data_IF_530583836939
#
_entry.id   IF_530583836939
#
_cell.length_a   1.000
_cell.length_b   1.000
_cell.length_c   1.000
_cell.angle_alpha   90.00
_cell.angle_beta   90.00
_cell.angle_gamma   90.00
#
_symmetry.space_group_name_H-M   'P 1'
#
loop_
_entity.id
_entity.type
_entity.pdbx_description
1 polymer ?
#
# COMPACT_ATOMS: atom_id res chain seq x y z
N UNK A 1 -7.30 -14.97 8.04
CA UNK A 1 -6.82 -14.23 6.81
C UNK A 1 -6.69 -14.25 5.56
N UNK A 2 -6.53 -15.62 5.31
CA UNK A 2 -6.71 -16.15 3.85
C UNK A 2 -7.54 -16.66 3.28
N UNK A 3 -9.30 -17.21 3.84
CA UNK A 3 -10.37 -16.66 3.09
C UNK A 3 -11.18 -15.24 3.37
N UNK A 4 -10.44 -14.29 4.33
CA UNK A 4 -10.76 -13.06 3.56
C UNK A 4 -9.87 -12.09 2.80
N UNK A 5 -8.71 -12.47 2.69
CA UNK A 5 -8.35 -12.07 1.48
C UNK A 5 -8.66 -12.54 0.10
N UNK A 6 -9.23 -13.48 0.26
CA UNK A 6 -10.09 -14.14 -0.89
C UNK A 6 -10.88 -13.75 -1.23
N UNK A 7 -11.81 -13.06 -0.07
CA UNK A 7 -13.14 -12.90 -0.40
C UNK A 7 -12.99 -11.35 -0.85
N UNK A 8 -12.28 -11.02 -0.17
CA UNK A 8 -12.03 -9.08 -1.03
C UNK A 8 -11.33 -9.46 -2.61
N UNK A 9 -10.49 -10.07 -2.74
CA UNK A 9 -9.84 -10.37 -4.05
C UNK A 9 -11.52 -10.51 -5.09
N UNK A 10 -11.95 -11.77 -4.31
CA UNK A 10 -13.17 -11.81 -5.56
C UNK A 10 -14.37 -10.60 -5.67
N UNK A 11 -14.16 -9.83 -4.38
CA UNK A 11 -15.07 -8.87 -4.19
C UNK A 11 -14.54 -7.43 -5.65
N UNK A 12 -13.56 -7.39 -5.53
CA UNK A 12 -13.12 -6.47 -6.46
C UNK A 12 -12.98 -6.86 -7.90
N UNK A 13 -12.69 -8.30 -8.17
CA UNK A 13 -13.29 -9.11 -9.36
C UNK A 13 -13.91 -8.92 -9.82
N UNK A 14 -15.36 -9.56 -9.08
CA UNK A 14 -16.67 -9.16 -10.02
C UNK A 14 -17.27 -7.51 -9.48
N UNK A 15 -16.83 -6.66 -9.06
CA UNK A 15 -17.56 -5.44 -9.04
C UNK A 15 -16.76 -4.31 -9.70
N UNK A 16 -15.39 -4.44 -10.08
CA UNK A 16 -14.71 -3.58 -10.78
C UNK A 16 -13.20 -4.10 -11.11
N UNK A 17 -13.28 -5.02 -11.84
CA UNK A 17 -11.47 -5.91 -12.51
C UNK A 17 -11.02 -4.76 -12.37
N UNK A 18 -11.08 -3.52 -13.02
CA UNK A 18 -10.15 -2.60 -13.55
C UNK A 18 -9.47 -2.01 -12.04
N UNK A 19 -9.39 -2.13 -10.91
CA UNK A 19 -8.87 -1.92 -9.82
C UNK A 19 -7.59 -2.87 -9.78
N UNK A 20 -7.96 -3.83 -10.50
CA UNK A 20 -6.59 -5.29 -10.54
C UNK A 20 -5.41 -4.20 -11.03
N UNK A 21 -5.58 -3.73 -12.52
CA UNK A 21 -4.85 -3.38 -13.28
C UNK A 21 -4.55 -1.96 -12.32
N UNK A 22 -5.51 -1.22 -11.91
CA UNK A 22 -4.80 0.10 -11.19
C UNK A 22 -3.38 -0.32 -10.12
N UNK A 23 -3.89 -1.25 -9.06
CA UNK A 23 -3.16 -1.99 -8.59
C UNK A 23 -1.97 -3.05 -9.44
N UNK A 24 -1.89 -3.09 -9.98
CA UNK A 24 -0.48 -3.58 -10.70
C UNK A 24 0.25 -2.72 -10.99
N UNK A 25 -0.18 -1.38 -11.77
CA UNK A 25 0.72 -0.32 -12.72
C UNK A 25 0.97 0.71 -11.21
N UNK A 26 0.34 0.80 -10.13
CA UNK A 26 0.73 1.70 -8.63
C UNK A 26 1.65 1.28 -8.40
N UNK A 27 1.43 -0.11 -7.71
CA UNK A 27 2.90 -1.71 -7.37
C UNK A 27 3.88 -1.27 -8.04
N UNK A 28 3.94 -1.10 -9.35
CA UNK A 28 4.99 -1.12 -10.07
C UNK A 28 6.15 0.54 -10.10
N UNK A 29 5.01 1.41 -10.27
CA UNK A 29 5.81 2.41 -10.04
C UNK A 29 6.26 2.26 -8.59
N UNK A 30 5.72 2.50 -7.87
CA UNK A 30 6.02 2.28 -6.45
C UNK A 30 7.30 1.33 -5.79
N UNK A 31 7.42 0.31 -6.98
CA UNK A 31 8.22 -0.95 -6.65
C UNK A 31 9.86 -0.33 -7.30
N UNK A 32 9.35 -0.05 -8.44
CA UNK A 32 10.77 0.90 -9.82
C UNK A 32 11.11 1.91 -9.33
N UNK A 33 10.53 3.16 -8.16
CA UNK A 33 10.54 4.50 -8.21
C UNK A 33 12.16 4.72 -7.42
N UNK A 34 12.25 3.84 -6.45
CA UNK A 34 13.72 3.73 -5.39
C UNK A 34 14.65 3.49 -6.41
N UNK A 35 14.23 3.13 -7.19
CA UNK A 35 15.49 2.30 -7.97
C UNK A 35 16.07 3.28 -8.63
N UNK A 36 15.61 4.41 -8.88
CA UNK A 36 16.02 5.88 -10.13
C UNK A 36 16.90 6.43 -9.16
N UNK A 37 16.80 6.56 -7.58
CA UNK A 37 17.55 7.42 -6.92
C UNK A 37 19.05 6.41 -6.09
N UNK A 38 18.85 5.08 -6.78
CA UNK A 38 20.04 4.75 -6.35
C UNK A 38 20.90 3.98 -7.62
N UNK A 39 20.35 4.24 -9.16
CA UNK A 39 21.10 4.35 -10.32
C UNK A 39 21.73 5.85 -10.68
N UNK A 40 21.04 6.70 -9.82
CA UNK A 40 21.24 8.19 -10.71
C UNK A 40 22.54 8.51 -10.10
N UNK A 41 23.44 8.12 -9.06
CA UNK A 41 24.12 8.42 -8.39
C UNK A 41 25.49 7.90 -8.87
N UNK A 42 25.25 6.31 -8.97
CA UNK A 42 26.26 5.59 -9.47
C UNK A 42 26.50 6.12 -11.31
N UNK A 43 25.46 5.74 -12.13
CA UNK A 43 25.86 6.42 -13.16
C UNK A 43 26.56 8.25 -13.21
N UNK A 44 26.46 8.55 -12.30
CA UNK A 44 27.04 10.12 -12.24
C UNK A 44 28.46 9.71 -11.66
N UNK A 45 28.90 8.84 -11.39
CA UNK A 45 30.31 8.45 -10.57
C UNK A 45 31.06 7.61 -12.10
N UNK A 46 30.29 6.95 -12.52
CA UNK A 46 30.71 6.38 -14.20
C UNK A 46 30.92 7.08 -14.95
N UNK A 47 30.44 8.47 -14.58
CA UNK A 47 30.94 9.06 -15.86
C UNK A 47 31.40 10.71 -15.42
N UNK A 48 32.16 10.51 -14.69
CA UNK A 48 32.50 11.87 -13.98
C UNK A 48 34.02 12.73 -14.50
N UNK A 49 34.03 12.15 -15.21
CA UNK A 49 35.31 12.52 -16.23
C UNK A 49 34.66 13.29 -17.56
N UNK A 50 32.90 13.44 -17.86
CA UNK A 50 32.24 14.00 -18.52
C UNK A 50 31.84 15.89 -17.96
N UNK A 51 32.00 16.92 -19.50
CA UNK A 51 31.60 18.04 -18.53
C UNK A 51 30.62 18.21 -18.25
N UNK A 52 29.71 19.21 -17.49
CA UNK A 52 28.60 19.49 -17.11
C UNK A 52 27.57 19.65 -17.97
N UNK A 53 27.76 19.53 -19.33
CA UNK A 53 27.04 19.49 -20.42
C UNK A 53 26.70 18.22 -20.36
N UNK A 54 27.22 17.38 -20.03
CA UNK A 54 26.44 16.16 -20.05
C UNK A 54 25.68 15.93 -19.26
N UNK A 55 26.15 16.29 -17.43
CA UNK A 55 25.55 16.34 -16.79
C UNK A 55 24.20 17.06 -16.96
N UNK A 56 23.69 18.13 -17.20
CA UNK A 56 22.71 19.17 -17.29
C UNK A 56 21.50 18.18 -17.88
N UNK A 57 21.45 17.86 -19.29
CA UNK A 57 20.30 17.28 -19.50
C UNK A 57 19.75 15.56 -18.83
N UNK A 58 21.20 15.00 -18.07
CA UNK A 58 20.85 14.02 -17.58
C UNK A 58 19.89 14.78 -16.39
N UNK A 59 20.34 15.46 -15.45
CA UNK A 59 19.55 15.79 -14.42
C UNK A 59 18.35 16.19 -14.88
N UNK A 60 17.97 17.17 -15.69
CA UNK A 60 16.47 17.60 -16.50
C UNK A 60 15.88 16.66 -16.72
N UNK A 61 16.12 15.29 -17.55
CA UNK A 61 15.50 13.97 -17.94
C UNK A 61 14.99 13.40 -16.86
N UNK A 62 16.09 13.01 -15.81
CA UNK A 62 15.79 12.20 -14.37
C UNK A 62 14.48 12.83 -13.88
N UNK A 63 14.63 14.64 -13.76
CA UNK A 63 13.76 15.16 -13.02
C UNK A 63 12.31 15.17 -13.90
N UNK A 64 11.91 15.47 -15.15
CA UNK A 64 11.20 15.02 -15.61
C UNK A 64 10.62 13.51 -15.58
N UNK A 65 11.41 12.70 -15.43
CA UNK A 65 11.14 11.26 -15.49
C UNK A 65 10.57 11.00 -14.13
N UNK A 66 10.76 11.62 -12.95
CA UNK A 66 10.31 11.26 -11.84
C UNK A 66 9.32 11.87 -11.00
N UNK A 67 8.99 13.33 -11.89
CA UNK A 67 7.89 14.29 -12.02
C UNK A 67 6.93 13.94 -12.51
N UNK A 68 7.29 12.84 -13.62
CA UNK A 68 5.85 11.96 -14.66
C UNK A 68 5.32 10.57 -13.76
N UNK A 69 6.80 10.19 -13.09
CA UNK A 69 5.96 8.69 -12.41
C UNK A 69 5.53 9.45 -11.08
N UNK A 70 5.56 10.60 -10.52
CA UNK A 70 4.83 10.77 -9.38
C UNK A 70 3.57 11.40 -9.57
N UNK A 71 3.74 12.11 -10.77
CA UNK A 71 2.24 11.90 -10.96
C UNK A 71 1.17 11.11 -11.38
N UNK A 72 1.81 10.61 -12.14
CA UNK A 72 1.26 8.79 -12.27
C UNK A 72 0.92 8.35 -11.16
N UNK A 73 1.84 7.94 -10.46
CA UNK A 73 1.43 7.18 -9.21
C UNK A 73 -0.18 8.57 -8.02
N UNK A 74 0.00 9.43 -8.47
CA UNK A 74 -0.97 10.57 -7.53
C UNK A 74 -1.97 10.07 -8.23
N UNK A 75 -2.57 10.41 -9.41
CA UNK A 75 -3.29 10.00 -10.75
C UNK A 75 -4.30 8.48 -10.09
N UNK A 76 -3.14 7.14 -10.58
CA UNK A 76 -3.80 6.07 -10.05
C UNK A 76 -4.20 5.70 -8.60
N UNK A 77 -3.50 6.55 -7.71
CA UNK A 77 -3.76 6.18 -6.24
C UNK A 77 -5.22 7.10 -5.90
N UNK A 78 -5.20 8.33 -6.42
CA UNK A 78 -6.45 8.77 -6.67
C UNK A 78 -8.02 7.89 -6.85
N UNK A 79 -7.82 7.77 -8.79
CA UNK A 79 -8.84 6.56 -8.76
C UNK A 79 -8.99 5.67 -8.32
N UNK A 80 -7.92 4.68 -7.75
CA UNK A 80 -7.77 3.40 -6.71
C UNK A 80 -9.22 4.03 -5.38
N UNK A 81 -8.66 4.72 -4.92
CA UNK A 81 -9.51 5.36 -3.59
C UNK A 81 -10.57 5.55 -3.79
N UNK A 82 -10.99 6.33 -5.15
CA UNK A 82 -12.09 6.55 -5.27
C UNK A 82 -12.85 5.35 -6.13
N UNK A 83 -12.67 4.17 -6.45
CA UNK A 83 -13.31 2.80 -6.79
C UNK A 83 -13.42 2.15 -5.88
N UNK A 84 -12.21 2.12 -4.71
CA UNK A 84 -12.39 1.76 -3.52
C UNK A 84 -13.63 1.99 -2.70
N UNK A 85 -13.78 3.55 -2.32
CA UNK A 85 -15.11 4.30 -1.66
C UNK A 85 -16.45 3.40 -2.42
N UNK A 86 -16.42 3.47 -3.68
CA UNK A 86 -17.64 2.75 -4.28
C UNK A 86 -17.79 1.71 -3.97
N UNK A 87 -16.69 0.79 -4.08
CA UNK A 87 -16.68 -0.51 -3.33
C UNK A 87 -17.37 -0.47 -1.97
N UNK A 88 -17.30 -0.16 -1.23
CA UNK A 88 -17.24 -0.29 0.74
C UNK A 88 -18.28 0.37 0.32
N UNK A 89 -19.26 1.11 -0.03
CA UNK A 89 -20.47 1.66 -0.39
C UNK A 89 -21.55 0.31 -0.67
N UNK A 90 -21.43 -0.16 -1.50
CA UNK A 90 -21.69 -1.27 -2.33
C UNK A 90 -22.00 -2.17 -1.10
N UNK A 91 -21.10 -2.71 -0.78
CA UNK A 91 -21.16 -3.71 0.87
C UNK A 91 -21.92 -3.02 1.02
N UNK A 92 -21.35 -2.05 1.80
CA UNK A 92 -22.68 -1.70 3.25
C UNK A 92 -24.02 -1.53 2.89
N UNK A 93 -24.34 -1.32 1.61
CA UNK A 93 -25.67 -1.00 1.21
C UNK A 93 -25.72 -2.66 1.63
N UNK A 94 -25.26 -3.70 0.69
CA UNK A 94 -26.31 -4.80 0.77
C UNK A 94 -26.12 -5.48 2.31
N UNK A 95 -25.18 -5.40 3.40
CA UNK A 95 -25.18 -5.38 4.64
C UNK A 95 -26.45 -4.98 5.39
N UNK A 96 -27.03 -3.54 5.03
CA UNK A 96 -28.13 -2.73 5.31
C UNK A 96 -29.69 -3.75 4.86
N UNK A 97 -29.22 -3.71 3.42
CA UNK A 97 -30.45 -4.53 2.52
C UNK A 97 -30.80 -6.14 3.50
N UNK A 98 -29.63 -6.49 3.90
CA UNK A 98 -29.73 -7.52 4.33
C UNK A 98 -29.87 -8.06 5.64
N UNK A 99 -30.15 -6.99 6.52
CA UNK A 99 -30.36 -6.72 7.92
C UNK A 99 -32.01 -6.68 7.58
N UNK A 100 -32.68 -5.19 6.51
CA UNK A 100 -33.98 -4.72 6.82
C UNK A 100 -34.41 -5.84 6.20
N UNK A 101 -34.08 -7.45 5.90
CA UNK A 101 -34.81 -8.64 5.16
C UNK A 101 -34.74 -9.65 6.46
N UNK A 102 -34.38 -8.94 7.68
CA UNK A 102 -34.43 -10.06 8.53
C UNK A 102 -35.83 -10.39 9.10
N UNK A 103 -36.06 -10.80 9.50
CA UNK A 103 -37.27 -10.87 10.81
C UNK A 103 -37.33 -10.49 11.72
N UNK A 104 -38.02 -9.81 12.38
CA UNK A 104 -38.41 -8.82 13.38
C UNK A 104 -37.47 -9.51 14.84
N UNK A 105 -37.78 -10.74 14.99
CA UNK A 105 -37.01 -11.57 15.71
C UNK A 105 -35.45 -12.10 16.06
N UNK A 106 -35.05 -11.57 14.65
CA UNK A 106 -33.59 -12.24 14.60
C UNK A 106 -33.11 -10.26 14.89
N UNK A 107 -33.79 -9.35 14.40
CA UNK A 107 -33.49 -8.25 14.43
C UNK A 107 -33.07 -7.17 15.46
N UNK A 108 -34.18 -8.33 16.53
CA UNK A 108 -34.04 -7.83 17.73
C UNK A 108 -32.61 -8.82 18.94
N UNK A 109 -32.37 -9.76 18.62
CA UNK A 109 -31.23 -10.63 18.44
C UNK A 109 -29.91 -10.00 18.97
N UNK A 110 -29.66 -10.16 19.97
CA UNK A 110 -28.24 -9.52 20.36
C UNK A 110 -27.48 -9.77 19.93
N UNK A 111 -27.19 -10.99 19.28
CA UNK A 111 -25.85 -11.29 18.69
C UNK A 111 -25.82 -11.18 17.05
N UNK A 112 -27.19 -11.41 16.65
CA UNK A 112 -27.36 -10.79 15.44
C UNK A 112 -26.85 -8.95 15.08
N UNK A 113 -27.49 -8.64 16.23
CA UNK A 113 -27.06 -6.86 16.15
C UNK A 113 -25.41 -6.61 16.35
N UNK A 114 -25.02 -7.87 17.05
CA UNK A 114 -23.26 -7.66 17.09
C UNK A 114 -22.61 -7.90 15.76
N UNK A 115 -23.02 -8.69 15.26
CA UNK A 115 -22.54 -9.37 13.75
C UNK A 115 -22.81 -8.18 12.79
N UNK A 116 -23.85 -7.55 12.46
CA UNK A 116 -23.94 -6.53 11.81
C UNK A 116 -23.29 -5.11 11.94
N UNK A 117 -23.21 -4.93 13.04
CA UNK A 117 -22.88 -3.91 13.53
C UNK A 117 -21.03 -4.18 12.96
N UNK A 118 -20.73 -5.38 13.73
CA UNK A 118 -19.16 -5.61 13.49
C UNK A 118 -18.48 -5.60 11.67
N UNK A 119 -19.58 -6.23 11.24
CA UNK A 119 -19.66 -6.33 9.74
C UNK A 119 -19.59 -4.79 8.88
N UNK A 120 -20.22 -3.85 9.70
CA UNK A 120 -20.59 -2.19 9.17
C UNK A 120 -19.26 -1.84 9.34
N UNK A 121 -18.88 -1.76 10.88
CA UNK A 121 -17.65 -1.16 11.19
C UNK A 121 -16.36 -1.63 10.89
N UNK A 122 -16.23 -2.88 9.95
CA UNK A 122 -14.98 -3.20 9.13
C UNK A 122 -14.73 -2.59 7.95
N UNK A 123 -15.84 -2.33 7.09
CA UNK A 123 -16.19 -1.78 5.97
C UNK A 123 -16.20 0.04 6.41
N UNK A 124 -16.49 0.11 7.20
CA UNK A 124 -16.89 1.97 7.50
C UNK A 124 -15.33 2.50 6.96
N UNK A 125 -14.71 2.02 8.33
CA UNK A 125 -13.11 2.50 8.50
C UNK A 125 -12.60 2.49 7.13
N UNK A 126 -11.66 3.23 6.69
CA UNK A 126 -11.12 3.05 5.40
C UNK A 126 -9.71 2.52 6.07
N UNK A 127 -9.39 3.05 7.34
CA UNK A 127 -7.71 2.13 7.66
C UNK A 127 -7.89 0.89 8.53
N UNK A 128 -8.98 0.22 8.67
CA UNK A 128 -9.07 -0.97 9.39
C UNK A 128 -9.39 -1.93 8.39
N UNK A 129 -10.04 -3.14 9.20
CA UNK A 129 -10.38 -4.10 8.23
C UNK A 129 -10.74 -4.67 6.93
N UNK A 130 -11.40 -4.30 6.13
CA UNK A 130 -11.90 -4.40 4.77
C UNK A 130 -10.72 -3.48 4.07
N UNK A 131 -11.31 -2.06 4.51
CA UNK A 131 -10.81 -0.65 4.17
C UNK A 131 -9.97 -0.50 3.92
N UNK A 132 -8.63 -0.83 5.27
CA UNK A 132 -7.26 -1.23 5.55
C UNK A 132 -6.27 -2.10 4.55
N UNK A 133 -7.30 -3.64 4.28
CA UNK A 133 -6.78 -3.86 3.35
C UNK A 133 -6.41 -3.84 1.64
N UNK A 134 -7.50 -3.57 1.49
CA UNK A 134 -7.73 -2.90 -0.27
C UNK A 134 -6.94 -1.29 -0.14
N UNK A 135 -6.70 -0.64 0.81
CA UNK A 135 -6.03 0.82 0.95
C UNK A 135 -4.52 0.64 0.54
N UNK A 136 -3.89 -1.02 1.32
CA UNK A 136 -2.70 -0.64 1.71
C UNK A 136 -2.17 -1.69 0.41
N UNK A 137 -3.09 -2.64 -0.35
CA UNK A 137 -2.30 -3.70 -1.28
C UNK A 137 -1.23 -3.13 -2.23
N UNK A 138 -1.90 -1.67 -2.76
CA UNK A 138 -0.47 -1.11 -4.09
C UNK A 138 0.28 -1.11 -3.29
N UNK A 139 0.60 -0.33 -2.06
CA UNK A 139 1.50 -0.30 -1.39
C UNK A 139 2.87 -1.59 -0.86
N UNK A 140 2.14 -2.28 -0.72
CA UNK A 140 2.21 -3.88 -0.32
C UNK A 140 2.84 -4.57 -0.95
N UNK A 141 2.03 -4.47 -2.40
CA UNK A 141 2.98 -5.23 -3.77
C UNK A 141 4.06 -4.24 -4.12
N UNK A 142 4.05 -3.37 -4.21
CA UNK A 142 5.35 -2.52 -4.51
C UNK A 142 6.25 -2.58 -3.49
N UNK A 143 6.26 -2.53 -2.39
CA UNK A 143 7.24 -3.11 -1.33
C UNK A 143 8.12 -4.38 -1.46
N UNK A 144 7.06 -5.48 -1.91
CA UNK A 144 7.83 -6.68 -2.76
C UNK A 144 8.83 -6.61 -3.86
N UNK A 145 7.91 -5.63 -4.52
CA UNK A 145 8.85 -5.38 -6.13
C UNK A 145 10.29 -4.97 -5.36
N UNK A 146 10.09 -3.65 -4.67
CA UNK A 146 11.44 -3.26 -4.31
C UNK A 146 12.04 -4.07 -3.53
N UNK A 147 11.86 -4.70 -2.67
CA UNK A 147 12.74 -6.23 -1.91
C UNK A 147 13.23 -6.80 -2.77
N UNK A 148 12.47 -7.43 -3.94
CA UNK A 148 13.15 -8.75 -5.05
C UNK A 148 13.91 -7.97 -5.35
N UNK A 149 14.21 -6.67 -6.00
CA UNK A 149 14.87 -5.80 -7.07
C UNK A 149 16.13 -5.36 -6.10
N UNK A 150 16.26 -4.90 -4.49
CA UNK A 150 16.93 -5.02 -3.74
C UNK A 150 17.75 -6.18 -3.42
N UNK A 151 17.20 -7.41 -3.26
CA UNK A 151 17.96 -8.96 -3.06
C UNK A 151 18.60 -8.76 -4.81
N UNK A 152 18.42 -8.60 -5.74
CA UNK A 152 19.03 -8.85 -7.31
C UNK A 152 19.95 -8.21 -7.22
N UNK A 153 20.10 -6.82 -6.70
CA UNK A 153 21.02 -5.72 -6.37
C UNK A 153 22.21 -5.60 -5.46
N UNK A 154 22.08 -6.52 -4.58
CA UNK A 154 22.52 -6.88 -3.47
C UNK A 154 23.61 -8.62 -3.48
N UNK A 155 22.79 -9.09 -4.11
CA UNK A 155 23.71 -10.29 -4.72
C UNK A 155 24.77 -10.18 -5.69
N UNK A 156 24.71 -8.73 -6.30
CA UNK A 156 26.17 -8.06 -7.45
C UNK A 156 27.16 -7.52 -6.62
N UNK A 157 26.64 -7.17 -5.13
CA UNK A 157 27.47 -6.50 -4.24
C UNK A 157 28.08 -7.68 -3.25
N UNK A 158 28.59 -7.30 -1.80
CA UNK A 158 29.58 -8.13 -0.87
C UNK A 158 28.17 -8.44 -0.03
N UNK A 159 28.14 -10.23 -0.17
CA UNK A 159 27.02 -10.36 1.16
C UNK A 159 27.21 -9.98 2.07
N UNK A 160 28.12 -9.38 3.28
CA UNK A 160 28.06 -9.02 4.31
C UNK A 160 27.28 -8.13 4.40
N UNK A 161 27.00 -7.06 3.11
CA UNK A 161 25.91 -6.26 3.22
C UNK A 161 24.46 -6.22 3.06
N UNK A 162 24.06 -7.76 3.16
CA UNK A 162 22.56 -8.33 2.92
C UNK A 162 22.86 -8.39 4.37
N UNK A 163 23.61 -9.18 5.17
CA UNK A 163 23.69 -8.90 6.46
C UNK A 163 23.73 -7.64 7.74
N UNK A 164 24.55 -6.82 6.74
CA UNK A 164 24.44 -5.46 7.92
C UNK A 164 22.65 -4.58 7.50
N UNK A 165 22.20 -5.18 6.15
CA UNK A 165 21.10 -4.58 5.95
C UNK A 165 19.65 -5.35 6.54
N UNK A 166 19.69 -6.45 7.03
CA UNK A 166 18.63 -7.20 7.86
C UNK A 166 19.25 -7.13 9.45
N UNK A 167 20.52 -6.34 9.79
CA UNK A 167 20.24 -5.99 11.29
C UNK A 167 19.32 -4.53 11.33
N UNK A 168 20.07 -3.73 10.29
CA UNK A 168 19.17 -1.99 10.28
C UNK A 168 17.94 -2.33 10.55
N UNK A 169 17.51 -3.11 9.79
CA UNK A 169 15.71 -3.11 9.08
C UNK A 169 15.35 -4.20 10.62
N UNK A 170 15.87 -4.70 11.09
CA UNK A 170 15.62 -5.08 12.61
C UNK A 170 15.26 -3.71 13.76
N UNK A 171 16.28 -3.42 13.92
CA UNK A 171 16.75 -2.21 14.75
C UNK A 171 15.68 -1.16 14.52
N UNK A 172 15.45 -1.10 13.14
CA UNK A 172 14.45 0.49 11.90
C UNK A 172 12.98 -0.16 12.89
N UNK A 173 12.54 -1.40 12.86
CA UNK A 173 11.71 -2.00 13.05
C UNK A 173 11.02 -2.18 14.27
N UNK A 174 11.77 -2.29 15.65
CA UNK A 174 12.17 -2.18 16.53
C UNK A 174 11.69 -0.85 17.40
N UNK A 175 12.57 -0.26 16.44
CA UNK A 175 12.53 1.31 16.62
C UNK A 175 10.94 1.76 16.70
N UNK A 176 10.22 1.76 15.62
CA UNK A 176 9.11 2.14 15.07
C UNK A 176 8.16 1.51 16.00
N UNK A 177 8.36 0.58 16.26
CA UNK A 177 7.35 -0.22 17.12
C UNK A 177 7.17 0.41 18.67
N UNK A 178 8.28 0.57 19.09
CA UNK A 178 8.22 1.69 20.37
C UNK A 178 7.79 2.98 20.27
N UNK A 179 8.23 3.47 19.18
CA UNK A 179 7.55 4.60 18.93
C UNK A 179 5.91 4.54 18.55
N UNK A 180 5.36 3.88 17.99
CA UNK A 180 4.00 3.42 17.59
C UNK A 180 3.37 2.94 19.00
N UNK A 181 4.26 2.40 19.70
CA UNK A 181 3.67 1.94 20.98
C UNK A 181 3.42 3.24 22.09
N UNK A 182 4.16 4.17 22.24
CA UNK A 182 4.21 5.53 23.14
C UNK A 182 2.88 6.26 22.64
N UNK A 183 3.16 6.64 20.63
CA UNK A 183 2.05 7.41 20.48
C UNK A 183 0.51 6.80 21.04
N UNK A 184 0.43 5.55 20.41
CA UNK A 184 -0.73 4.87 21.26
C UNK A 184 -1.51 4.91 22.37
N UNK A 185 0.06 5.31 23.84
CA UNK A 185 -0.51 4.90 25.24
C UNK A 185 -0.54 6.59 25.24
N UNK A 186 -0.16 7.36 24.72
CA UNK A 186 -0.46 8.84 24.73
C UNK A 186 -1.76 9.28 24.35
N UNK A 187 -2.33 8.74 23.57
CA UNK A 187 -3.48 8.98 23.27
C UNK A 187 -4.58 8.35 23.71
N UNK A 188 -4.67 7.54 24.40
CA UNK A 188 -5.10 6.44 25.28
C UNK A 188 -5.57 7.19 26.57
N UNK A 189 -4.53 7.86 26.92
CA UNK A 189 -4.25 8.57 28.55
C UNK A 189 -5.22 9.72 28.19
N UNK A 190 -5.71 10.29 27.44
CA UNK A 190 -6.17 11.48 26.89
C UNK A 190 -8.05 11.33 26.71
N UNK A 191 -8.15 10.15 26.77
CA UNK A 191 -9.78 9.73 26.45
C UNK A 191 -10.09 8.96 27.69
#
# INVERSE_FOLDING_TARGET
LMKELKFILNQMWSKDPFMYVIVILNSIINGVLPFIWIFAPAYVIDNKDKGLEFFIPFFIGLFILTSLMKFLNSFLTGNYRMRMNNLRYGLNTNIINYSLSLSYSKQQDKKYKEIITDAIRSIQYPFDGFGGIVLHMPLIFGLIISLIGYLWIFTALEWWLIIYMIVLTFFSCKFIYKTTFIYDAFWNDID
#
